data_IF_849611097381
#
_entry.id   IF_849611097381
#
_cell.length_a   1.000
_cell.length_b   1.000
_cell.length_c   1.000
_cell.angle_alpha   90.00
_cell.angle_beta   90.00
_cell.angle_gamma   90.00
#
_symmetry.space_group_name_H-M   'P 1'
#
loop_
_entity.id
_entity.type
_entity.pdbx_description
1 polymer ?
#
# COMPACT_ATOMS: atom_id res chain seq x y z
N UNK A 1 -13.88 12.92 -7.81
CA UNK A 1 -14.95 12.38 -8.66
C UNK A 1 -15.49 11.49 -7.52
N UNK A 2 -16.63 10.96 -7.45
CA UNK A 2 -17.74 9.52 -6.73
C UNK A 2 -17.35 9.32 -7.70
N UNK A 3 -17.82 7.57 -7.45
CA UNK A 3 -18.42 6.36 -8.41
C UNK A 3 -18.87 5.63 -7.25
N UNK A 4 -20.33 4.94 -7.74
CA UNK A 4 -20.75 3.84 -6.94
C UNK A 4 -20.44 3.04 -7.20
N UNK A 5 -19.58 2.04 -6.56
CA UNK A 5 -18.97 0.39 -6.76
C UNK A 5 -19.36 -0.41 -5.93
N UNK A 6 -20.14 -1.44 -6.02
CA UNK A 6 -20.34 -2.33 -4.88
C UNK A 6 -21.23 -2.18 -3.72
N UNK A 7 -22.31 -0.86 -4.04
CA UNK A 7 -23.40 -0.54 -3.02
C UNK A 7 -22.74 0.85 -2.40
N UNK A 8 -21.22 0.86 -2.92
CA UNK A 8 -19.94 2.17 -1.70
C UNK A 8 -20.40 3.28 -2.37
N UNK A 9 -20.23 4.51 -1.97
CA UNK A 9 -19.42 5.84 -2.79
C UNK A 9 -18.00 5.60 -2.86
N UNK A 10 -17.57 5.35 -3.43
CA UNK A 10 -15.90 5.37 -3.65
C UNK A 10 -15.47 6.93 -4.54
N UNK A 11 -14.86 7.96 -3.42
CA UNK A 11 -13.92 8.81 -4.00
C UNK A 11 -12.77 8.15 -4.85
N UNK A 12 -12.54 8.86 -6.29
CA UNK A 12 -11.41 8.43 -7.00
C UNK A 12 -10.82 10.16 -7.54
N UNK A 13 -9.66 9.95 -7.89
CA UNK A 13 -9.33 10.98 -9.22
C UNK A 13 -8.40 10.13 -9.66
N UNK A 14 -8.37 10.89 -11.23
CA UNK A 14 -7.72 10.47 -12.45
C UNK A 14 -6.83 11.72 -12.77
N UNK A 15 -5.00 11.17 -13.10
CA UNK A 15 -3.87 12.27 -13.39
C UNK A 15 -2.82 11.67 -14.43
N UNK A 16 -2.74 12.34 -15.41
CA UNK A 16 -1.74 11.88 -16.60
C UNK A 16 -3.15 11.94 -17.25
N UNK A 17 -2.49 11.43 -18.62
CA UNK A 17 -3.73 11.59 -19.84
C UNK A 17 -4.41 10.16 -20.30
N UNK A 18 -5.41 10.06 -20.26
CA UNK A 18 -6.12 9.03 -20.93
C UNK A 18 -5.92 8.15 -22.14
N UNK A 19 -5.93 6.80 -22.13
CA UNK A 19 -5.32 6.01 -22.76
C UNK A 19 -3.84 5.73 -23.04
N UNK A 20 -3.13 6.27 -22.34
CA UNK A 20 -2.18 5.63 -21.58
C UNK A 20 -2.51 4.52 -20.57
N UNK A 21 -0.40 3.02 -20.10
CA UNK A 21 -0.94 2.85 -19.14
C UNK A 21 -1.26 3.19 -18.17
N UNK A 22 -2.42 2.55 -17.37
CA UNK A 22 -2.57 2.76 -16.36
C UNK A 22 -2.03 2.52 -14.72
N UNK A 23 -1.63 3.01 -14.13
CA UNK A 23 -1.25 2.54 -12.85
C UNK A 23 -2.16 3.20 -11.62
N UNK A 24 -2.74 1.62 -10.97
CA UNK A 24 -3.86 1.87 -10.03
C UNK A 24 -3.33 1.54 -8.90
N UNK A 25 -3.17 2.70 -7.75
CA UNK A 25 -2.20 2.73 -6.56
C UNK A 25 -3.41 2.37 -5.63
N UNK A 26 -3.25 1.54 -4.84
CA UNK A 26 -3.67 1.21 -3.44
C UNK A 26 -2.96 2.02 -2.29
N UNK A 27 -4.05 2.30 -1.16
CA UNK A 27 -3.35 3.32 0.08
C UNK A 27 -3.55 2.26 0.68
N UNK A 28 -2.41 2.15 2.15
CA UNK A 28 -2.64 1.21 3.22
C UNK A 28 -4.54 1.16 4.03
N UNK A 29 -5.10 0.33 3.82
CA UNK A 29 -6.42 0.24 4.73
C UNK A 29 -6.09 0.46 6.08
N UNK A 30 -7.47 1.13 6.79
CA UNK A 30 -7.60 1.46 8.01
C UNK A 30 -7.74 2.92 7.82
N UNK A 31 -8.76 3.27 8.92
CA UNK A 31 -9.52 4.33 9.08
C UNK A 31 -8.42 5.96 9.15
N UNK A 32 -7.53 5.96 8.85
CA UNK A 32 -6.67 7.27 9.16
C UNK A 32 -5.45 7.42 7.95
N UNK A 33 -5.92 6.81 7.03
CA UNK A 33 -5.29 6.66 5.63
C UNK A 33 -5.72 6.71 4.40
N UNK A 34 -5.31 7.86 3.11
CA UNK A 34 -5.97 7.87 2.02
C UNK A 34 -5.69 8.31 0.81
N UNK A 35 -6.28 8.43 -0.31
CA UNK A 35 -5.47 8.29 -1.64
C UNK A 35 -4.04 9.55 -1.92
N UNK A 36 -4.38 10.87 -1.16
CA UNK A 36 -3.72 11.71 -1.09
C UNK A 36 -2.34 11.33 -0.44
N UNK A 37 -1.62 10.37 -0.32
CA UNK A 37 -0.62 9.61 -0.06
C UNK A 37 -0.21 9.14 -1.08
N UNK A 38 -0.47 8.21 -1.63
CA UNK A 38 -0.14 7.94 -2.45
C UNK A 38 -0.29 8.97 -4.20
N UNK A 39 -0.76 9.73 -4.13
CA UNK A 39 -0.49 10.68 -5.26
C UNK A 39 0.17 11.19 -5.00
N UNK A 40 0.64 11.88 -4.11
CA UNK A 40 1.99 12.46 -3.88
C UNK A 40 3.62 11.71 -4.43
N UNK A 41 3.55 10.04 -4.12
CA UNK A 41 4.00 9.20 -4.37
C UNK A 41 4.17 8.94 -6.42
N UNK A 42 3.08 9.10 -6.67
CA UNK A 42 2.98 8.36 -8.02
C UNK A 42 2.89 10.21 -8.99
N UNK A 43 2.31 10.88 -8.66
CA UNK A 43 2.34 12.43 -9.32
C UNK A 43 3.71 12.89 -10.59
N UNK A 44 4.87 12.70 -10.00
CA UNK A 44 5.89 11.80 -10.98
C UNK A 44 6.00 11.58 -12.25
N UNK A 45 4.79 10.23 -12.18
CA UNK A 45 4.61 9.57 -13.21
C UNK A 45 3.52 10.00 -14.18
N UNK A 46 2.71 10.67 -14.05
CA UNK A 46 1.88 11.77 -15.35
C UNK A 46 1.89 11.45 -15.85
N UNK A 47 3.27 12.25 -16.30
CA UNK A 47 3.36 12.56 -18.02
C UNK A 47 3.45 11.55 -19.20
N UNK A 48 3.97 10.48 -18.46
CA UNK A 48 4.18 8.94 -19.35
C UNK A 48 2.79 8.42 -19.12
N UNK A 49 2.47 8.05 -17.67
CA UNK A 49 1.18 6.89 -17.41
C UNK A 49 -0.09 8.01 -17.10
N UNK A 50 -1.61 7.06 -17.24
CA UNK A 50 -2.59 7.66 -16.19
C UNK A 50 -2.19 6.82 -14.84
N UNK A 51 -2.74 7.88 -13.90
CA UNK A 51 -2.38 7.49 -12.51
C UNK A 51 -3.63 7.31 -12.16
N UNK A 52 -4.22 6.43 -11.51
CA UNK A 52 -5.39 6.30 -10.41
C UNK A 52 -5.16 6.14 -9.22
N UNK A 53 -6.09 7.10 -8.69
CA UNK A 53 -5.95 6.82 -6.66
C UNK A 53 -7.22 7.10 -6.43
N UNK A 54 -7.77 6.47 -5.35
CA UNK A 54 -8.80 6.32 -5.02
C UNK A 54 -8.55 5.62 -3.50
N UNK A 55 -9.93 6.84 -2.09
CA UNK A 55 -9.58 6.36 -1.14
C UNK A 55 -10.73 5.27 -1.21
N UNK A 56 -10.26 4.26 -0.01
CA UNK A 56 -10.82 2.66 -0.34
C UNK A 56 -12.25 2.94 0.73
N UNK A 57 -13.22 1.89 0.60
CA UNK A 57 -14.18 1.90 1.81
C UNK A 57 -13.77 2.17 2.99
N UNK A 58 -14.50 2.90 3.27
CA UNK A 58 -14.35 3.32 5.41
C UNK A 58 -13.49 4.18 4.91
N UNK A 59 -12.38 4.72 4.26
CA UNK A 59 -11.48 5.33 4.03
C UNK A 59 -11.56 7.35 3.28
N UNK A 60 -10.96 8.05 4.37
CA UNK A 60 -10.41 9.58 3.37
C UNK A 60 -12.23 9.98 2.85
N UNK A 61 -12.60 10.35 1.53
CA UNK A 61 -13.35 10.61 1.35
C UNK A 61 -14.90 10.05 0.65
N UNK A 62 -14.45 8.19 0.93
CA UNK A 62 -15.11 7.17 0.76
C UNK A 62 -15.81 6.84 1.53
N UNK A 63 -17.13 6.47 1.41
CA UNK A 63 -18.52 6.14 2.41
C UNK A 63 -17.82 5.53 3.45
N UNK A 64 -18.28 5.51 4.23
CA UNK A 64 -17.95 4.95 5.32
C UNK A 64 -19.11 3.81 5.82
N UNK A 65 -19.64 2.76 5.54
CA UNK A 65 -20.04 1.78 4.98
C UNK A 65 -19.73 0.60 6.04
N UNK A 66 -19.32 0.16 6.93
CA UNK A 66 -19.04 -0.56 7.95
C UNK A 66 -17.39 -1.18 7.86
N UNK A 67 -17.69 -2.55 7.97
CA UNK A 67 -15.73 -3.05 8.09
C UNK A 67 -15.63 -4.20 7.29
N UNK A 68 -14.67 -3.55 5.78
CA UNK A 68 -14.40 -4.06 4.63
C UNK A 68 -13.34 -5.16 4.81
N UNK A 69 -13.73 -6.63 4.27
CA UNK A 69 -12.51 -7.34 4.07
C UNK A 69 -11.23 -6.93 2.90
N UNK A 70 -10.38 -7.72 3.26
CA UNK A 70 -9.08 -7.77 2.08
C UNK A 70 -10.34 -7.78 0.70
N UNK A 71 -10.90 -9.11 0.96
CA UNK A 71 -11.88 -9.66 -0.14
C UNK A 71 -12.61 -8.72 -0.77
N UNK A 72 -13.47 -7.74 0.22
CA UNK A 72 -14.46 -6.16 -0.01
C UNK A 72 -13.83 -5.14 -1.06
N UNK A 73 -12.58 -5.48 -0.39
CA UNK A 73 -12.02 -4.01 -1.23
C UNK A 73 -11.44 -4.41 -2.27
N UNK A 74 -10.02 -5.65 -2.28
CA UNK A 74 -10.18 -5.96 -3.63
C UNK A 74 -11.31 -5.87 -5.02
N UNK A 75 -12.59 -6.50 -4.17
CA UNK A 75 -13.50 -6.33 -5.09
C UNK A 75 -14.10 -5.25 -5.52
N UNK A 76 -13.88 -3.98 -4.43
CA UNK A 76 -14.28 -2.19 -5.24
C UNK A 76 -13.21 -1.98 -5.91
N UNK A 77 -11.81 -2.12 -5.77
CA UNK A 77 -10.93 -2.22 -6.71
C UNK A 77 -10.96 -2.04 -8.31
N UNK A 78 -11.58 -3.30 -8.52
CA UNK A 78 -12.15 -3.81 -9.49
C UNK A 78 -13.12 -3.84 -10.30
N UNK A 79 -13.98 -3.11 -9.56
CA UNK A 79 -15.03 -2.69 -9.95
C UNK A 79 -14.86 -1.47 -10.47
N UNK A 80 -14.37 -0.92 -9.45
CA UNK A 80 -13.91 0.86 -10.28
C UNK A 80 -13.22 0.67 -11.40
N UNK A 81 -11.86 -0.36 -11.28
CA UNK A 81 -11.42 -0.53 -12.56
C UNK A 81 -12.15 -0.38 -13.79
N UNK A 82 -13.24 -1.48 -13.96
CA UNK A 82 -13.90 -1.97 -14.90
C UNK A 82 -15.08 -0.71 -15.01
N UNK A 83 -15.58 0.15 -14.15
CA UNK A 83 -16.53 1.19 -13.98
C UNK A 83 -15.73 2.28 -15.34
N UNK A 84 -14.29 2.26 -14.38
CA UNK A 84 -13.59 3.43 -15.30
C UNK A 84 -12.91 2.86 -17.00
N UNK A 85 -13.74 1.90 -16.84
CA UNK A 85 -12.85 1.24 -18.32
C UNK A 85 -11.13 0.99 -19.01
N UNK A 86 -10.82 0.81 -17.17
CA UNK A 86 -8.77 1.15 -17.57
C UNK A 86 -8.24 0.14 -18.11
N UNK A 87 -9.26 -1.07 -18.64
CA UNK A 87 -8.16 -2.36 -19.44
C UNK A 87 -7.68 -3.33 -18.54
N UNK A 88 -6.13 -3.68 -18.48
CA UNK A 88 -5.30 -4.02 -17.67
C UNK A 88 -4.51 -3.07 -17.26
N UNK A 89 -4.13 -2.89 -15.43
CA UNK A 89 -3.53 -2.06 -14.86
C UNK A 89 -2.51 -2.59 -14.30
N UNK A 90 -1.32 -1.72 -13.67
CA UNK A 90 -0.20 -1.75 -13.09
C UNK A 90 -0.56 -1.36 -11.84
N UNK A 91 -0.66 -2.41 -10.69
CA UNK A 91 -1.21 -2.12 -9.43
C UNK A 91 0.30 -1.88 -8.70
N UNK A 92 0.15 -1.03 -7.25
CA UNK A 92 1.00 -0.55 -7.17
C UNK A 92 0.83 -0.53 -5.49
N UNK A 93 1.46 -1.05 -4.46
CA UNK A 93 1.11 -0.67 -3.14
C UNK A 93 1.93 -1.39 -2.31
N UNK A 94 2.44 -0.55 -0.65
CA UNK A 94 3.09 -0.32 0.15
C UNK A 94 2.70 -1.08 1.32
N UNK A 95 3.53 -1.95 2.39
CA UNK A 95 2.97 -1.85 3.34
C UNK A 95 1.80 -2.50 3.86
N UNK A 96 0.70 -2.14 4.26
CA UNK A 96 -0.40 -3.07 4.27
C UNK A 96 -0.87 -2.82 2.99
N UNK A 97 -0.50 -1.90 2.29
CA UNK A 97 -1.57 -1.78 0.57
C UNK A 97 -0.70 -2.68 -0.31
N UNK A 98 0.47 -3.21 0.33
CA UNK A 98 0.99 -4.21 -0.39
C UNK A 98 0.45 -5.63 -0.35
N UNK A 99 -0.10 -5.74 0.85
CA UNK A 99 -1.10 -6.74 1.17
C UNK A 99 -2.42 -7.00 0.22
N UNK A 100 -3.12 -5.95 0.07
CA UNK A 100 -4.26 -5.69 -1.06
C UNK A 100 -3.82 -5.97 -1.94
N UNK A 101 -2.52 -5.20 -2.46
CA UNK A 101 -2.14 -6.01 -3.76
C UNK A 101 -1.97 -7.08 -4.63
N UNK A 102 -1.51 -7.77 -3.19
CA UNK A 102 -1.10 -9.29 -3.85
C UNK A 102 -2.45 -9.60 -3.78
N UNK A 103 -3.62 -9.37 -2.72
CA UNK A 103 -4.99 -9.96 -2.76
C UNK A 103 -5.51 -9.84 -4.38
N UNK A 104 -5.63 -8.40 -4.78
CA UNK A 104 -6.16 -8.02 -5.99
C UNK A 104 -5.30 -8.53 -7.20
N UNK A 105 -4.06 -8.63 -6.95
CA UNK A 105 -3.34 -9.58 -8.38
C UNK A 105 -3.70 -10.99 -7.76
N UNK A 106 -4.41 -12.20 -6.97
CA UNK A 106 -4.73 -13.23 -7.18
C UNK A 106 -6.05 -13.18 -7.74
N UNK A 107 -7.00 -12.50 -7.07
CA UNK A 107 -7.91 -12.61 -7.43
C UNK A 107 -8.39 -12.25 -8.56
N UNK A 108 -7.46 -11.40 -9.22
CA UNK A 108 -8.07 -10.80 -10.52
C UNK A 108 -6.81 -11.27 -11.37
N UNK A 109 -6.12 -12.36 -12.12
CA UNK A 109 -4.97 -11.90 -12.38
C UNK A 109 -5.51 -11.11 -13.80
N UNK A 110 -6.12 -11.56 -14.93
CA UNK A 110 -6.09 -11.44 -15.67
C UNK A 110 -6.76 -9.75 -16.38
N UNK A 111 -6.94 -8.55 -14.94
CA UNK A 111 -7.04 -7.39 -15.08
C UNK A 111 -5.31 -6.78 -14.66
N UNK A 112 -4.11 -7.54 -14.08
CA UNK A 112 -3.27 -7.03 -13.84
C UNK A 112 -2.24 -7.46 -14.83
N UNK A 113 -1.32 -6.25 -15.42
CA UNK A 113 -0.38 -5.99 -16.53
C UNK A 113 1.22 -6.48 -15.65
N UNK A 114 1.32 -5.72 -14.21
CA UNK A 114 2.39 -5.95 -13.92
C UNK A 114 2.15 -5.62 -11.94
N UNK A 115 2.78 -5.80 -11.05
CA UNK A 115 2.76 -5.31 -9.89
C UNK A 115 4.41 -4.46 -9.19
N UNK A 116 3.91 -3.73 -8.56
CA UNK A 116 5.01 -2.89 -7.97
C UNK A 116 4.60 -3.11 -6.68
N UNK A 117 5.32 -3.46 -5.80
CA UNK A 117 5.29 -3.63 -4.27
C UNK A 117 6.63 -3.00 -3.43
N UNK A 118 6.82 -2.05 -2.37
CA UNK A 118 7.69 -2.25 -1.53
C UNK A 118 7.24 -2.07 -0.34
N UNK A 119 8.21 -2.37 1.48
CA UNK A 119 8.22 -2.16 2.02
C UNK A 119 7.13 -3.09 2.44
N UNK A 120 6.71 -4.20 1.86
CA UNK A 120 6.02 -5.34 2.13
C UNK A 120 6.14 -6.59 2.54
N UNK A 121 4.68 -7.30 2.74
CA UNK A 121 5.01 -9.01 3.26
C UNK A 121 4.52 -9.65 2.40
N UNK A 122 4.56 -10.90 2.27
CA UNK A 122 3.51 -12.41 1.98
C UNK A 122 2.81 -12.51 3.22
N UNK A 123 2.73 -11.74 4.30
CA UNK A 123 2.09 -12.27 5.27
C UNK A 123 2.19 -11.48 6.27
N UNK A 124 1.13 -10.87 7.16
CA UNK A 124 1.06 -9.90 8.26
C UNK A 124 2.58 -10.16 9.14
N UNK A 125 3.09 -9.00 9.28
CA UNK A 125 4.49 -8.97 10.43
C UNK A 125 3.62 -8.94 11.93
N UNK A 126 4.30 -9.95 12.57
CA UNK A 126 4.14 -10.17 13.84
C UNK A 126 4.32 -8.77 15.16
N UNK A 127 2.96 -8.81 15.51
CA UNK A 127 3.97 -7.40 17.07
C UNK A 127 4.93 -8.07 17.63
N UNK A 128 4.86 -9.38 17.99
CA UNK A 128 6.33 -9.45 18.36
C UNK A 128 7.36 -9.01 17.77
N UNK A 129 7.72 -8.85 16.67
CA UNK A 129 8.54 -8.34 15.67
C UNK A 129 8.94 -6.92 15.98
N UNK A 130 7.91 -5.88 15.80
CA UNK A 130 7.69 -5.01 16.19
C UNK A 130 7.99 -4.57 17.58
N UNK A 131 7.44 -5.13 18.70
CA UNK A 131 7.82 -4.54 19.70
C UNK A 131 9.59 -4.77 20.49
N UNK A 132 9.78 -5.80 19.43
CA UNK A 132 11.23 -6.22 19.49
C UNK A 132 11.84 -5.06 19.12
N UNK A 133 11.94 -4.94 17.92
CA UNK A 133 12.49 -3.40 17.14
C UNK A 133 12.15 -2.13 17.86
N UNK A 134 11.37 -1.82 18.26
CA UNK A 134 11.19 -0.79 18.36
C UNK A 134 12.02 -0.73 20.45
N UNK A 135 11.87 -1.71 21.04
CA UNK A 135 12.78 -2.01 22.29
C UNK A 135 14.01 -2.00 22.43
N UNK A 136 14.33 -2.54 21.11
CA UNK A 136 15.87 -2.57 20.79
C UNK A 136 16.76 -0.86 20.57
N UNK A 137 16.04 -0.04 20.03
CA UNK A 137 15.73 1.03 20.13
C UNK A 137 15.33 2.57 21.11
N UNK A 138 15.49 1.84 22.93
CA UNK A 138 15.41 2.52 23.57
C UNK A 138 14.04 3.19 23.64
N UNK A 139 13.22 3.24 23.35
CA UNK A 139 12.08 4.28 23.49
C UNK A 139 11.19 3.99 24.39
N UNK A 140 10.59 5.10 25.02
CA UNK A 140 9.50 5.03 25.82
C UNK A 140 8.53 5.28 25.04
N UNK A 141 8.01 4.44 25.27
CA UNK A 141 6.34 4.32 24.71
C UNK A 141 5.15 3.42 25.21
N UNK A 142 4.03 4.21 25.25
CA UNK A 142 2.76 3.49 25.86
C UNK A 142 2.59 2.25 25.27
N UNK A 143 2.98 1.25 25.38
CA UNK A 143 3.06 -0.22 24.96
C UNK A 143 1.78 -0.65 24.79
N UNK A 144 0.68 -0.18 26.10
CA UNK A 144 -0.39 -0.90 26.02
C UNK A 144 -1.27 0.10 24.91
N UNK A 145 -1.36 0.91 24.42
CA UNK A 145 -1.95 1.87 23.29
C UNK A 145 -1.39 1.46 22.17
N UNK A 146 -0.31 1.13 21.94
CA UNK A 146 0.94 0.87 21.10
C UNK A 146 0.15 -0.56 20.47
N UNK A 147 0.09 -1.38 21.55
CA UNK A 147 -0.43 -2.47 20.68
C UNK A 147 -1.70 -2.76 20.76
N UNK A 148 -2.88 -1.74 21.19
CA UNK A 148 -4.34 -1.44 20.45
C UNK A 148 -4.95 -1.10 19.31
N UNK A 149 -3.46 -0.20 19.29
CA UNK A 149 -3.32 0.43 17.49
C UNK A 149 -3.07 -0.84 16.72
N UNK A 150 -1.91 -1.21 16.86
CA UNK A 150 -1.22 -2.53 16.13
C UNK A 150 -2.34 -3.66 15.80
N UNK A 151 -3.30 -3.80 17.25
CA UNK A 151 -4.17 -5.57 16.78
C UNK A 151 -5.20 -4.90 16.59
N UNK A 152 -5.56 -3.30 16.31
CA UNK A 152 -7.16 -3.12 15.54
C UNK A 152 -8.05 -3.20 17.06
N UNK A 153 -7.60 -2.73 18.23
CA UNK A 153 -8.47 -2.57 19.42
C UNK A 153 -8.12 -1.14 19.94
N UNK A 154 -8.49 -0.04 19.27
CA UNK A 154 -8.26 1.23 19.63
C UNK A 154 -10.05 1.62 20.23
N UNK A 155 -9.80 2.48 21.30
CA UNK A 155 -11.48 2.39 21.93
C UNK A 155 -12.02 3.87 21.55
N UNK A 156 -11.15 4.52 20.21
CA UNK A 156 -11.84 5.94 19.57
C UNK A 156 -11.25 6.71 18.78
N UNK A 157 -11.63 6.78 18.14
CA UNK A 157 -11.09 8.06 17.18
C UNK A 157 -9.46 9.14 18.11
N UNK A 158 -9.35 9.78 19.09
CA UNK A 158 -8.68 9.98 19.88
C UNK A 158 -7.02 8.81 19.66
N UNK A 159 -7.94 7.56 21.01
CA UNK A 159 -6.91 6.44 20.71
C UNK A 159 -5.95 6.04 19.75
N UNK A 160 -6.99 5.97 18.37
CA UNK A 160 -6.16 5.57 16.73
C UNK A 160 -5.43 6.73 16.65
N UNK A 161 -5.83 8.42 17.36
CA UNK A 161 -4.57 9.30 16.64
C UNK A 161 -2.92 9.68 17.51
N UNK A 162 -3.75 8.81 18.54
CA UNK A 162 -2.38 8.80 19.82
C UNK A 162 -1.79 7.76 19.08
N UNK A 163 -1.93 6.35 19.07
CA UNK A 163 -1.36 5.29 18.04
C UNK A 163 -0.43 5.44 17.48
N UNK A 164 -1.29 6.26 16.35
CA UNK A 164 -0.01 6.80 15.12
C UNK A 164 0.91 7.83 15.63
N UNK A 165 0.48 8.64 16.03
CA UNK A 165 1.66 9.63 16.52
C UNK A 165 2.55 8.84 17.26
N UNK A 166 2.73 7.42 17.82
CA UNK A 166 3.57 6.98 18.89
C UNK A 166 4.35 6.67 17.66
N UNK A 167 3.65 6.08 16.44
CA UNK A 167 3.94 5.09 15.24
C UNK A 167 4.70 5.83 14.40
N UNK A 168 4.08 7.04 14.08
CA UNK A 168 5.29 8.59 13.13
C UNK A 168 6.50 8.77 14.11
N UNK A 169 6.54 8.41 15.94
CA UNK A 169 7.44 8.92 16.29
C UNK A 169 8.31 7.80 16.49
N UNK A 170 8.40 6.23 16.35
CA UNK A 170 9.12 5.10 15.77
C UNK A 170 9.96 5.25 14.50
N UNK A 171 8.95 5.80 13.49
CA UNK A 171 9.67 5.83 12.56
C UNK A 171 11.04 7.10 12.27
N UNK A 172 10.23 8.13 13.22
CA UNK A 172 11.59 9.24 12.70
C UNK A 172 12.72 8.66 13.33
N UNK A 173 12.54 7.72 14.41
CA UNK A 173 13.93 7.49 15.02
C UNK A 173 15.10 6.50 14.06
N UNK A 174 13.70 5.68 14.20
CA UNK A 174 14.09 4.31 13.53
C UNK A 174 14.39 4.13 11.74
N UNK A 175 13.96 5.09 11.26
CA UNK A 175 14.47 4.98 9.83
C UNK A 175 15.21 6.05 9.96
N UNK A 176 16.45 6.26 8.85
CA UNK A 176 17.13 6.92 8.56
C UNK A 176 16.92 8.17 7.71
N UNK A 177 16.54 9.27 7.64
CA UNK A 177 16.28 10.44 6.60
C UNK A 177 14.50 10.21 6.70
N UNK A 178 14.08 9.44 7.58
CA UNK A 178 12.49 9.95 7.48
C UNK A 178 11.94 11.58 8.24
N UNK A 179 11.34 11.96 7.03
CA UNK A 179 11.13 13.18 7.20
C UNK A 179 9.49 12.76 7.42
N UNK A 180 8.62 13.24 8.44
CA UNK A 180 7.44 13.21 8.49
C UNK A 180 7.04 14.31 8.01
N UNK A 181 6.92 13.96 6.09
CA UNK A 181 6.16 14.87 5.35
C UNK A 181 4.82 14.28 5.06
N UNK A 182 3.61 15.92 4.38
CA UNK A 182 2.42 15.70 3.91
C UNK A 182 1.72 16.62 5.14
N UNK A 183 0.40 16.99 4.24
CA UNK A 183 -0.84 17.70 4.27
C UNK A 183 -1.53 16.93 5.50
N UNK A 184 -1.19 17.57 6.86
CA UNK A 184 -2.01 16.88 8.22
C UNK A 184 -2.82 17.27 8.13
N UNK A 185 -3.34 17.97 7.64
CA UNK A 185 -4.21 19.32 8.01
C UNK A 185 -5.89 18.43 8.04
N UNK A 186 -5.96 17.17 7.23
CA UNK A 186 -7.65 17.14 7.33
C UNK A 186 -6.82 15.65 6.90
N UNK A 187 -6.85 14.77 8.40
CA UNK A 187 -7.35 13.12 8.36
C UNK A 187 -8.20 13.22 8.66
N UNK A 188 -9.22 12.00 8.06
CA UNK A 188 -10.32 11.24 8.22
C UNK A 188 -9.79 10.42 9.63
N UNK A 189 -10.44 9.73 10.62
CA UNK A 189 -10.09 9.63 11.87
C UNK A 189 -11.02 8.24 12.16
N UNK A 190 -11.72 7.15 11.74
CA UNK A 190 -12.01 5.91 11.43
C UNK A 190 -11.75 5.04 12.33
N UNK A 191 -11.74 5.16 13.38
CA UNK A 191 -11.50 3.60 14.48
C UNK A 191 -12.14 1.98 14.13
N UNK A 192 -13.06 2.35 13.64
CA UNK A 192 -13.84 1.15 13.35
C UNK A 192 -13.28 0.32 12.25
N UNK A 193 -13.16 1.02 11.08
CA UNK A 193 -12.55 0.80 10.12
C UNK A 193 -11.17 0.02 10.43
N UNK A 194 -10.34 0.89 10.62
CA UNK A 194 -9.09 1.02 11.57
C UNK A 194 -8.69 -0.51 12.45
N UNK A 195 -9.52 -0.64 13.17
CA UNK A 195 -9.72 -1.75 13.86
C UNK A 195 -10.28 -2.98 13.45
N UNK A 196 -11.22 -3.22 12.62
CA UNK A 196 -11.61 -4.06 11.65
C UNK A 196 -10.67 -4.61 10.90
N UNK A 197 -9.86 -3.66 9.97
CA UNK A 197 -9.10 -4.25 8.76
C UNK A 197 -7.45 -4.75 9.72
N UNK A 198 -7.90 -3.94 11.37
CA UNK A 198 -6.16 -4.79 11.40
C UNK A 198 -6.19 -5.91 12.30
N UNK A 199 -7.35 -6.11 12.68
CA UNK A 199 -8.13 -7.72 13.19
C UNK A 199 -7.73 -9.03 12.32
N UNK A 200 -8.29 -8.34 10.72
CA UNK A 200 -8.49 -9.22 9.53
C UNK A 200 -6.78 -9.40 9.57
N UNK A 201 -6.19 -8.59 9.12
CA UNK A 201 -4.34 -8.71 8.97
C UNK A 201 -3.67 -9.99 10.21
N UNK A 202 -4.35 -9.11 11.50
CA UNK A 202 -3.62 -10.52 12.62
C UNK A 202 -3.94 -11.48 12.71
N UNK A 203 -5.61 -12.21 11.83
CA UNK A 203 -6.10 -13.28 11.99
C UNK A 203 -5.21 -14.16 10.54
N UNK A 204 -4.19 -14.70 10.93
CA UNK A 204 -4.09 -14.99 9.80
C UNK A 204 -4.02 -14.76 8.11
N UNK A 205 -4.13 -13.86 8.05
CA UNK A 205 -3.72 -13.53 6.85
C UNK A 205 -2.34 -13.79 6.29
N UNK A 206 -2.28 -14.45 5.12
CA UNK A 206 -0.61 -14.65 4.42
C UNK A 206 -1.46 -15.30 2.53
N UNK A 207 -0.40 -14.95 1.69
CA UNK A 207 -0.19 -15.66 0.45
C UNK A 207 0.78 -16.46 0.21
N UNK A 208 1.83 -16.55 1.22
CA UNK A 208 3.15 -16.96 0.94
C UNK A 208 3.10 -18.09 -0.20
N UNK A 209 2.36 -18.99 0.34
CA UNK A 209 2.19 -20.40 -0.66
C UNK A 209 1.39 -20.29 -2.09
N UNK A 210 0.56 -18.72 -2.47
CA UNK A 210 0.42 -18.68 -3.26
C UNK A 210 1.10 -17.52 -4.40
N UNK A 211 2.31 -17.68 -3.37
CA UNK A 211 3.27 -16.54 -4.57
C UNK A 211 3.40 -16.99 -5.81
N UNK A 212 3.76 -18.40 -6.43
CA UNK A 212 3.83 -18.87 -7.56
C UNK A 212 2.63 -18.84 -8.45
N UNK A 213 1.63 -18.57 -8.10
CA UNK A 213 0.16 -17.86 -8.67
C UNK A 213 -0.02 -16.40 -9.66
N UNK A 214 0.97 -15.87 -8.94
CA UNK A 214 1.53 -14.47 -9.51
C UNK A 214 2.25 -14.62 -10.65
N UNK A 215 1.74 -14.25 -12.08
CA UNK A 215 2.61 -14.51 -13.33
C UNK A 215 3.22 -13.49 -14.20
N UNK A 216 2.46 -12.01 -13.56
CA UNK A 216 2.81 -10.80 -14.13
C UNK A 216 3.98 -10.39 -13.72
N UNK A 217 4.67 -9.40 -14.67
CA UNK A 217 5.72 -9.10 -14.06
C UNK A 217 5.95 -8.16 -13.10
N UNK A 218 6.86 -8.34 -11.50
CA UNK A 218 6.48 -8.04 -10.56
C UNK A 218 7.58 -6.99 -9.97
N UNK A 219 7.87 -6.17 -9.82
CA UNK A 219 8.74 -4.98 -9.01
C UNK A 219 8.62 -5.25 -7.51
N UNK A 220 9.80 -5.94 -6.51
CA UNK A 220 9.89 -5.18 -5.35
C UNK A 220 11.01 -4.86 -5.06
N UNK A 221 10.76 -3.92 -3.86
CA UNK A 221 12.02 -2.78 -3.74
C UNK A 221 11.78 -2.73 -1.72
N UNK A 222 12.64 -2.86 -0.83
CA UNK A 222 12.60 -3.16 0.03
C UNK A 222 14.09 -2.42 0.58
N UNK A 223 13.87 -1.52 1.70
CA UNK A 223 14.77 -1.09 2.62
C UNK A 223 15.74 -2.09 3.86
N UNK A 224 17.25 -1.98 3.45
CA UNK A 224 17.88 -2.97 4.72
C UNK A 224 18.07 -2.56 6.15
N UNK A 225 17.17 -1.73 6.37
CA UNK A 225 16.98 -1.22 7.84
C UNK A 225 15.32 -0.81 8.29
N UNK A 226 14.76 -1.41 7.48
CA UNK A 226 13.28 -1.66 7.69
C UNK A 226 12.99 -2.43 8.90
N UNK A 227 12.40 -2.01 9.91
CA UNK A 227 12.21 -2.17 11.46
C UNK A 227 10.67 -2.36 11.56
N UNK A 228 9.87 -2.35 10.53
CA UNK A 228 8.34 -2.51 10.65
C UNK A 228 8.66 -4.09 9.81
N UNK A 229 8.55 -3.75 8.76
CA UNK A 229 8.60 -5.16 7.90
C UNK A 229 10.43 -5.37 7.33
N UNK A 230 10.88 -6.74 7.98
CA UNK A 230 12.48 -6.99 7.97
C UNK A 230 12.12 -7.13 6.71
N UNK A 231 12.99 -7.02 6.03
CA UNK A 231 14.05 -7.12 4.74
C UNK A 231 13.94 -9.11 3.77
N UNK A 232 13.53 -9.58 5.55
CA UNK A 232 13.50 -11.36 4.78
C UNK A 232 12.01 -11.28 4.01
N UNK A 233 11.44 -10.32 4.66
CA UNK A 233 9.62 -10.52 3.99
C UNK A 233 10.03 -10.22 2.77
N UNK A 234 10.32 -8.83 1.97
CA UNK A 234 10.83 -9.12 0.66
C UNK A 234 11.63 -10.29 -0.08
N UNK A 235 13.24 -10.55 0.79
CA UNK A 235 12.91 -11.50 0.05
C UNK A 235 12.37 -12.91 -0.38
N UNK A 236 11.27 -13.08 0.42
CA UNK A 236 10.35 -14.20 -0.04
C UNK A 236 9.56 -14.08 -0.75
N UNK A 237 9.38 -12.27 -1.04
CA UNK A 237 8.10 -12.00 -2.32
C UNK A 237 9.30 -12.01 -3.50
N UNK A 238 10.20 -11.51 -3.67
CA UNK A 238 11.49 -11.60 -4.46
C UNK A 238 11.91 -13.69 -5.41
N UNK A 239 11.69 -13.93 -4.14
CA UNK A 239 12.23 -15.34 -4.07
C UNK A 239 10.59 -16.19 -4.81
N UNK A 240 9.63 -16.18 -4.30
CA UNK A 240 8.21 -16.50 -4.10
C UNK A 240 7.50 -16.49 -5.75
N UNK A 241 7.79 -15.06 -6.17
CA UNK A 241 6.92 -14.70 -7.74
C UNK A 241 7.74 -14.91 -8.75
N UNK A 242 7.44 -16.10 -9.44
CA UNK A 242 8.19 -16.31 -10.51
C UNK A 242 8.86 -15.45 -11.32
N UNK A 243 7.96 -14.11 -11.89
CA UNK A 243 8.64 -13.34 -13.05
C UNK A 243 8.90 -12.07 -11.83
N UNK A 244 9.74 -11.99 -11.12
CA UNK A 244 9.90 -10.41 -9.78
C UNK A 244 11.13 -10.11 -10.18
N UNK A 245 11.67 -9.02 -10.31
CA UNK A 245 12.86 -8.06 -9.54
C UNK A 245 12.97 -7.23 -8.39
N UNK A 246 13.90 -7.94 -7.80
CA UNK A 246 14.06 -6.87 -6.29
C UNK A 246 15.03 -5.93 -6.27
N UNK A 247 14.82 -5.02 -5.97
CA UNK A 247 15.89 -3.94 -5.43
C UNK A 247 15.94 -4.06 -4.07
N UNK A 248 17.47 -3.72 -3.33
CA UNK A 248 17.43 -3.51 -1.62
C UNK A 248 18.10 -2.31 -1.99
N UNK A 249 17.59 -1.57 -0.95
CA UNK A 249 17.86 0.01 -1.13
C UNK A 249 18.36 0.05 0.52
N UNK A 250 19.87 0.14 0.22
CA UNK A 250 21.21 0.29 1.56
C UNK A 250 20.77 1.26 2.66
N UNK A 251 20.60 1.08 3.38
CA UNK A 251 20.85 2.34 4.33
C UNK A 251 19.37 3.05 4.67
N UNK A 252 18.59 2.33 4.12
CA UNK A 252 17.06 2.58 3.96
C UNK A 252 15.95 2.03 5.02
N UNK A 253 15.24 2.59 5.60
CA UNK A 253 14.26 2.07 6.59
C UNK A 253 12.84 1.71 5.61
N UNK A 254 11.60 1.70 6.42
CA UNK A 254 10.34 1.37 5.62
C UNK A 254 9.80 2.44 4.75
N UNK A 255 10.56 3.80 4.81
CA UNK A 255 10.13 4.67 3.65
C UNK A 255 10.87 5.26 2.70
N UNK A 256 11.32 4.44 1.32
CA UNK A 256 12.26 4.06 0.28
C UNK A 256 11.54 5.41 -0.46
N UNK A 257 10.53 6.02 -0.89
CA UNK A 257 9.89 7.31 -1.42
C UNK A 257 10.32 8.34 -1.15
N UNK A 258 10.55 8.22 0.49
CA UNK A 258 10.84 9.58 1.11
C UNK A 258 12.33 9.26 1.64
N UNK A 259 12.96 8.49 1.67
CA UNK A 259 14.15 8.33 2.04
C UNK A 259 15.29 8.54 1.13
N UNK A 260 15.17 7.87 0.31
CA UNK A 260 15.51 8.05 -1.23
C UNK A 260 14.83 8.09 -2.66
N UNK A 261 14.21 9.01 -2.54
CA UNK A 261 13.25 9.61 -3.27
C UNK A 261 13.27 9.40 -5.11
N UNK A 262 14.72 10.05 -5.31
CA UNK A 262 15.11 9.98 -6.58
C UNK A 262 15.22 8.20 -7.26
N UNK A 263 15.81 7.33 -6.67
CA UNK A 263 16.57 6.04 -6.79
C UNK A 263 14.96 5.52 -6.58
N UNK A 264 14.26 5.45 -5.85
CA UNK A 264 12.44 5.04 -5.98
C UNK A 264 11.80 4.92 -7.15
N UNK A 265 12.13 6.83 -7.54
CA UNK A 265 11.54 7.05 -8.98
C UNK A 265 12.42 6.61 -10.11
N UNK A 266 13.67 6.07 -10.08
CA UNK A 266 14.30 5.47 -11.28
C UNK A 266 14.26 4.32 -11.29
N UNK A 267 13.97 3.12 -10.41
CA UNK A 267 13.88 1.80 -10.82
C UNK A 267 12.39 1.58 -10.92
N UNK A 268 11.55 2.53 -10.62
CA UNK A 268 9.87 2.14 -10.55
C UNK A 268 9.75 2.85 -12.21
N UNK A 269 10.37 3.79 -12.77
CA UNK A 269 10.43 4.16 -14.79
C UNK A 269 11.02 3.03 -15.34
N UNK A 270 12.42 2.48 -15.14
CA UNK A 270 12.79 1.60 -15.45
C UNK A 270 12.28 0.18 -15.47
N UNK A 271 11.21 0.29 -14.71
CA UNK A 271 10.30 -1.32 -14.35
C UNK A 271 9.01 -0.64 -15.17
N UNK A 272 8.65 0.21 -15.23
CA UNK A 272 7.23 0.74 -16.02
C UNK A 272 7.56 0.73 -17.46
N UNK A 273 8.78 1.13 -17.73
CA UNK A 273 9.30 0.72 -19.42
C UNK A 273 9.38 -0.89 -20.03
N UNK A 274 9.07 -1.49 -19.22
CA UNK A 274 9.51 -2.96 -19.25
C UNK A 274 7.91 -3.28 -19.56
N UNK A 275 6.82 -2.87 -19.02
CA UNK A 275 5.48 -3.34 -18.68
C UNK A 275 4.80 -2.71 -19.63
N UNK A 276 5.08 -1.67 -19.84
CA UNK A 276 3.99 -0.37 -21.14
C UNK A 276 3.73 -0.80 -21.86
N UNK A 277 2.24 -0.62 -22.39
CA UNK A 277 1.59 -1.22 -23.22
C UNK A 277 2.14 -0.32 -24.78
N UNK A 278 2.88 -1.01 -25.73
CA UNK A 278 3.17 0.00 -26.74
C UNK A 278 2.34 0.68 -27.60
N UNK A 279 2.72 2.00 -27.95
CA UNK A 279 1.41 3.17 -28.67
C UNK A 279 0.54 2.67 -29.65
N UNK A 280 0.94 1.59 -30.38
CA UNK A 280 0.90 0.88 -31.72
C UNK A 280 -0.31 -0.15 -31.50
N UNK A 281 -0.61 -0.06 -29.98
CA UNK A 281 -2.11 -1.23 -30.03
C UNK A 281 -2.92 -0.57 -28.92
N UNK A 282 -2.92 0.52 -28.73
CA UNK A 282 -3.81 1.61 -28.18
C UNK A 282 -5.28 1.92 -28.74
N UNK A 283 -5.03 1.57 -30.29
CA UNK A 283 -5.88 2.30 -31.36
C UNK A 283 -6.75 1.43 -31.65
N UNK A 284 -7.28 0.22 -31.40
CA UNK A 284 -8.61 -0.32 -31.77
C UNK A 284 -9.35 -0.21 -30.86
#
# INVERSE_FOLDING_TARGET
MLATVNGCRIFFERMGLKGLTTILTLHSPGGSVDSRYVKTIFRPFCDDYQVVVFDLRGCGRSEDVGSPSFAQLSADAEMLRKKLRLGQVIVAGSSGAGYLALEYTLRYPASVRGLILWSTAPAHTSLVTLKKNARAAGLALDWDRFERYWSGHCKGNADLRRGILDFNRLNAILSPNYCPGGDRAKRYWRYPTHNYVMQEQNDDWGVESKLKEIRVPTLVMHGDQDWIIPLEEGRKLGAGISDSEMHVFEGCGHWLHVERPQEFESIVRQFLGRVKVPADRAAH
#
